data_IF_369639439958
#
_entry.id   IF_369639439958
#
_cell.length_a   1.000
_cell.length_b   1.000
_cell.length_c   1.000
_cell.angle_alpha   90.00
_cell.angle_beta   90.00
_cell.angle_gamma   90.00
#
_symmetry.space_group_name_H-M   'P 1'
#
loop_
_entity.id
_entity.type
_entity.pdbx_description
1 polymer ?
#
# COMPACT_ATOMS: atom_id res chain seq x y z
N UNK A 1 9.67 17.74 20.21
CA UNK A 1 9.27 18.44 18.76
C UNK A 1 8.99 17.44 17.62
N UNK A 2 8.00 17.51 16.83
CA UNK A 2 7.98 16.34 15.11
C UNK A 2 9.01 16.84 14.69
N UNK A 3 9.66 17.56 14.07
CA UNK A 3 10.61 18.21 13.86
C UNK A 3 12.11 17.24 13.66
N UNK A 4 12.09 16.98 15.09
CA UNK A 4 13.41 16.11 15.16
C UNK A 4 13.35 14.83 15.59
N UNK A 5 12.13 14.04 14.92
CA UNK A 5 12.04 12.39 14.84
C UNK A 5 12.53 11.81 13.98
N UNK A 6 12.60 12.23 12.73
CA UNK A 6 14.02 11.56 12.06
C UNK A 6 15.64 11.72 12.81
N UNK A 7 15.71 12.13 13.40
CA UNK A 7 17.06 12.65 13.95
C UNK A 7 16.71 11.97 15.82
N UNK A 8 15.66 11.86 16.07
CA UNK A 8 15.49 10.95 16.58
C UNK A 8 15.63 9.46 16.50
N UNK A 9 15.83 8.84 15.94
CA UNK A 9 15.51 7.61 14.82
C UNK A 9 16.70 7.28 14.18
N UNK A 10 17.30 8.12 13.96
CA UNK A 10 18.78 7.85 13.61
C UNK A 10 19.85 7.80 15.29
N UNK A 11 19.25 8.70 15.87
CA UNK A 11 20.45 8.72 17.71
C UNK A 11 20.09 7.31 17.78
N UNK A 12 18.55 6.66 17.76
CA UNK A 12 18.09 5.23 18.47
C UNK A 12 18.84 4.02 17.56
N UNK A 13 18.87 4.21 15.78
CA UNK A 13 19.69 3.42 15.23
C UNK A 13 21.24 3.52 15.87
N UNK A 14 21.78 4.55 16.00
CA UNK A 14 23.51 4.47 16.12
C UNK A 14 23.56 3.66 17.26
N UNK A 15 22.46 3.68 18.53
CA UNK A 15 22.54 3.15 19.78
C UNK A 15 22.63 1.52 19.82
N UNK A 16 21.39 1.27 18.75
CA UNK A 16 21.67 0.07 18.28
C UNK A 16 22.57 -0.81 17.67
N UNK A 17 23.54 -0.12 16.91
CA UNK A 17 24.71 -0.14 16.48
C UNK A 17 25.79 -0.47 17.32
N UNK A 18 25.56 0.74 18.45
CA UNK A 18 26.08 0.52 19.65
C UNK A 18 26.02 -0.87 20.87
N UNK A 19 25.08 -0.79 20.72
CA UNK A 19 24.42 -2.10 21.31
C UNK A 19 24.66 -3.28 20.96
N UNK A 20 24.60 -3.90 19.99
CA UNK A 20 25.19 -4.59 19.02
C UNK A 20 26.48 -5.12 19.08
N UNK A 21 27.64 -3.93 18.71
CA UNK A 21 28.89 -3.70 19.14
C UNK A 21 29.18 -4.55 20.48
N UNK A 22 28.54 -4.40 21.63
CA UNK A 22 28.36 -4.82 22.68
C UNK A 22 28.17 -6.30 22.88
N UNK A 23 26.86 -6.75 22.36
CA UNK A 23 26.64 -7.94 22.11
C UNK A 23 27.70 -8.55 22.22
N UNK A 24 28.50 -8.39 20.77
CA UNK A 24 29.47 -8.96 19.92
C UNK A 24 30.43 -9.01 20.67
N UNK A 25 30.94 -8.24 21.78
CA UNK A 25 32.41 -8.51 22.76
C UNK A 25 31.89 -9.38 24.00
N UNK A 26 30.47 -9.82 23.80
CA UNK A 26 30.25 -11.09 24.94
C UNK A 26 30.43 -12.21 24.11
N UNK A 27 30.29 -12.26 22.44
CA UNK A 27 30.64 -13.75 22.23
C UNK A 27 31.92 -14.60 22.81
N UNK A 28 31.16 -15.74 22.76
CA UNK A 28 32.26 -16.72 24.00
C UNK A 28 32.61 -16.76 25.08
N UNK A 29 31.93 -14.98 25.70
CA UNK A 29 32.80 -14.87 27.01
C UNK A 29 31.92 -15.96 28.54
N UNK A 30 32.69 -16.26 29.12
CA UNK A 30 33.43 -17.41 30.25
C UNK A 30 32.56 -16.67 31.62
N UNK A 31 31.63 -17.49 32.33
CA UNK A 31 31.11 -17.06 33.74
C UNK A 31 32.25 -16.46 34.19
N UNK A 32 31.79 -15.31 35.17
CA UNK A 32 32.78 -14.45 35.53
C UNK A 32 33.72 -13.94 34.73
N UNK A 33 33.96 -13.97 33.43
CA UNK A 33 34.83 -13.26 32.94
C UNK A 33 35.34 -11.89 32.77
N UNK A 34 36.70 -11.61 32.69
CA UNK A 34 36.64 -9.97 32.27
C UNK A 34 36.10 -9.23 31.66
N UNK A 35 35.78 -9.48 30.40
CA UNK A 35 34.84 -8.68 29.71
C UNK A 35 33.32 -8.49 30.24
N UNK A 36 33.03 -9.36 31.07
CA UNK A 36 31.58 -9.04 31.41
C UNK A 36 31.53 -8.42 32.32
N UNK A 37 32.56 -8.69 33.54
CA UNK A 37 33.16 -7.93 34.34
C UNK A 37 32.97 -6.02 34.10
N UNK A 38 34.02 -5.70 33.20
CA UNK A 38 34.19 -4.55 32.83
C UNK A 38 33.17 -3.91 31.94
N UNK A 39 32.24 -4.48 31.43
CA UNK A 39 31.05 -3.95 30.76
C UNK A 39 30.16 -3.91 31.91
N UNK A 40 30.22 -4.73 33.26
CA UNK A 40 29.59 -4.08 34.09
C UNK A 40 29.94 -3.02 34.82
N UNK A 41 30.85 -2.72 35.39
CA UNK A 41 31.90 -1.94 36.00
C UNK A 41 31.24 -0.32 35.19
N UNK A 42 31.54 -0.15 33.41
CA UNK A 42 31.21 0.82 32.92
C UNK A 42 29.25 1.10 33.39
N UNK A 43 28.67 0.38 33.21
CA UNK A 43 27.47 0.19 33.24
C UNK A 43 27.35 0.83 34.87
N UNK A 44 27.64 0.89 35.62
CA UNK A 44 27.26 0.79 37.26
C UNK A 44 28.19 2.28 37.52
N UNK A 45 29.16 2.64 36.80
CA UNK A 45 30.36 3.98 36.66
C UNK A 45 28.63 5.42 36.04
N UNK A 46 27.71 4.47 34.92
CA UNK A 46 27.01 5.41 34.34
C UNK A 46 25.51 5.25 34.42
N UNK A 47 25.17 4.32 35.69
CA UNK A 47 24.44 4.16 36.02
C UNK A 47 22.88 5.41 36.53
N UNK A 48 22.91 5.99 36.33
CA UNK A 48 22.05 7.19 36.27
C UNK A 48 21.58 7.56 34.72
N UNK A 49 22.68 7.07 33.81
CA UNK A 49 22.24 7.50 32.73
C UNK A 49 21.11 6.33 32.19
N UNK A 50 21.97 5.13 31.99
CA UNK A 50 21.49 3.82 32.10
C UNK A 50 19.92 3.82 32.75
N UNK A 51 19.86 4.11 34.09
CA UNK A 51 18.38 4.42 34.24
C UNK A 51 17.70 5.36 33.65
N UNK A 52 17.87 6.69 33.21
CA UNK A 52 17.04 7.31 32.18
C UNK A 52 16.61 6.61 31.02
N UNK A 53 17.62 5.79 30.54
CA UNK A 53 17.37 5.11 29.13
C UNK A 53 16.02 4.76 29.40
N UNK A 54 16.63 3.80 30.27
CA UNK A 54 15.37 2.62 30.61
C UNK A 54 14.29 3.06 30.99
N UNK A 55 13.92 4.20 31.74
CA UNK A 55 12.45 4.93 32.00
C UNK A 55 12.60 5.20 30.55
N UNK A 56 12.87 5.68 29.86
CA UNK A 56 12.40 6.35 28.65
C UNK A 56 11.59 5.18 27.85
N UNK A 57 12.38 4.00 27.93
CA UNK A 57 11.88 3.00 27.25
C UNK A 57 10.72 2.31 27.81
N UNK A 58 10.16 2.27 29.38
CA UNK A 58 9.50 1.78 30.08
C UNK A 58 8.20 2.51 29.88
N UNK A 59 8.50 4.02 29.97
CA UNK A 59 7.07 5.04 29.32
C UNK A 59 6.54 5.04 28.16
N UNK A 60 7.33 4.55 26.86
CA UNK A 60 7.04 4.26 25.68
C UNK A 60 6.34 1.82 25.13
N UNK A 61 7.15 1.42 25.93
CA UNK A 61 6.56 0.34 25.81
C UNK A 61 5.45 0.15 26.59
N UNK A 62 4.70 0.93 27.78
CA UNK A 62 3.56 0.71 28.43
C UNK A 62 2.32 1.49 27.55
N UNK A 63 2.93 2.07 26.22
CA UNK A 63 1.65 3.14 25.43
C UNK A 63 0.70 1.73 24.76
N UNK A 64 1.40 0.72 24.44
CA UNK A 64 0.94 0.08 23.47
C UNK A 64 -0.26 -1.06 24.09
N UNK A 65 -0.10 -1.25 25.19
CA UNK A 65 -1.32 -1.86 26.34
C UNK A 65 -1.76 -1.09 27.22
N UNK A 66 -1.73 0.26 27.44
CA UNK A 66 -2.56 1.29 27.25
C UNK A 66 -3.51 1.53 26.02
N UNK A 67 -3.13 1.28 25.51
CA UNK A 67 -4.15 2.05 24.31
C UNK A 67 -5.54 0.88 24.05
N UNK A 68 -4.50 -0.20 23.99
CA UNK A 68 -4.96 -1.51 23.32
C UNK A 68 -6.47 -2.00 24.54
N UNK A 69 -6.33 -1.47 25.87
CA UNK A 69 -7.27 -1.76 26.79
C UNK A 69 -8.53 -1.70 26.64
N UNK A 70 -9.69 -2.59 27.44
CA UNK A 70 -11.11 -2.18 26.98
C UNK A 70 -11.23 -0.74 27.20
N UNK A 71 -10.49 0.16 28.81
CA UNK A 71 -10.62 0.97 29.51
C UNK A 71 -10.18 2.23 28.66
N UNK A 72 -9.44 1.85 27.93
CA UNK A 72 -9.08 2.84 26.68
C UNK A 72 -10.05 3.02 25.58
N UNK A 73 -10.60 1.95 25.06
CA UNK A 73 -11.42 1.97 24.11
C UNK A 73 -12.67 2.37 24.27
N UNK A 74 -13.20 2.92 25.69
CA UNK A 74 -14.18 3.83 25.89
C UNK A 74 -14.38 5.25 25.58
N UNK A 75 -13.15 5.70 25.39
CA UNK A 75 -12.50 7.12 24.94
C UNK A 75 -12.87 7.34 23.78
N UNK A 76 -12.56 6.09 22.76
CA UNK A 76 -13.33 6.88 21.42
C UNK A 76 -13.60 4.87 20.98
N UNK A 77 -15.09 4.96 21.22
CA UNK A 77 -16.30 4.07 20.78
C UNK A 77 -16.00 3.70 19.16
N UNK A 78 -16.02 4.65 18.72
CA UNK A 78 -16.31 4.64 16.99
C UNK A 78 -14.87 4.40 16.20
N UNK A 79 -13.29 3.96 17.15
CA UNK A 79 -12.23 3.65 16.42
C UNK A 79 -11.56 4.58 15.40
N UNK A 80 -12.03 5.82 16.30
CA UNK A 80 -11.49 6.68 15.09
C UNK A 80 -9.69 6.83 14.99
N UNK A 81 -9.01 6.35 16.19
CA UNK A 81 -7.94 6.79 16.32
C UNK A 81 -7.70 8.72 17.22
N UNK A 82 -8.38 9.13 17.78
CA UNK A 82 -8.34 10.56 17.84
C UNK A 82 -8.75 10.53 19.28
N UNK A 83 -7.84 11.23 20.10
CA UNK A 83 -8.65 11.94 21.53
C UNK A 83 -7.96 12.96 21.73
N UNK A 84 -9.09 13.60 22.95
CA UNK A 84 -8.44 15.08 23.47
C UNK A 84 -7.02 14.83 24.05
N UNK A 85 -6.08 15.09 24.84
CA UNK A 85 -5.33 15.66 25.79
C UNK A 85 -5.49 15.27 27.18
N UNK A 86 -6.92 15.96 27.37
CA UNK A 86 -7.57 16.22 29.09
C UNK A 86 -8.03 14.42 28.96
N UNK A 87 -8.42 13.57 28.44
CA UNK A 87 -8.87 12.31 27.93
C UNK A 87 -7.76 11.73 28.02
N UNK A 88 -6.77 11.72 27.72
CA UNK A 88 -6.03 10.58 27.15
C UNK A 88 -5.06 10.38 28.40
N UNK A 89 -4.87 11.80 30.00
CA UNK A 89 -4.26 12.32 30.81
C UNK A 89 -5.30 11.69 31.70
N UNK A 90 -6.75 11.52 31.29
CA UNK A 90 -7.30 10.59 32.64
C UNK A 90 -7.36 9.45 32.29
N UNK A 91 -7.13 8.80 30.99
CA UNK A 91 -6.99 7.07 31.06
C UNK A 91 -5.73 6.61 31.79
N UNK A 92 -4.28 7.49 31.35
CA UNK A 92 -3.11 7.09 31.87
C UNK A 92 -3.55 7.34 33.55
N UNK A 93 -4.09 8.09 34.05
CA UNK A 93 -4.47 8.53 35.62
C UNK A 93 -4.65 7.20 35.98
N UNK A 94 -6.33 6.80 35.22
CA UNK A 94 -6.68 5.35 35.62
C UNK A 94 -6.17 4.25 35.64
N UNK A 95 -5.48 3.82 34.62
CA UNK A 95 -4.76 2.65 34.87
C UNK A 95 -3.58 2.85 35.92
N UNK A 96 -2.92 3.97 36.49
CA UNK A 96 -1.85 3.79 37.82
C UNK A 96 -0.68 3.27 37.09
N UNK A 97 -0.19 3.30 36.07
CA UNK A 97 0.88 2.70 35.35
C UNK A 97 2.18 3.48 35.48
N UNK A 98 1.82 5.07 35.57
CA UNK A 98 2.47 6.19 35.04
C UNK A 98 2.60 7.23 36.11
N UNK A 99 3.50 7.23 36.50
CA UNK A 99 4.01 8.75 37.58
C UNK A 99 3.79 9.77 36.83
N UNK A 100 2.83 10.93 37.50
CA UNK A 100 2.75 12.49 37.21
C UNK A 100 3.40 13.07 36.17
N UNK A 101 4.65 13.18 36.13
CA UNK A 101 5.98 13.73 35.40
C UNK A 101 6.27 12.88 34.22
N UNK A 102 5.83 11.52 34.03
CA UNK A 102 6.12 10.85 32.91
C UNK A 102 4.35 11.30 32.00
N UNK A 103 3.26 11.39 32.69
CA UNK A 103 2.10 11.92 32.26
C UNK A 103 2.14 13.06 31.18
N UNK A 104 2.45 13.85 32.13
CA UNK A 104 3.33 15.33 31.75
C UNK A 104 4.26 15.63 30.40
N UNK A 105 5.11 14.50 30.51
CA UNK A 105 6.07 14.41 29.56
C UNK A 105 5.70 13.93 28.37
N UNK A 106 4.86 12.82 28.57
CA UNK A 106 4.00 12.38 27.46
C UNK A 106 3.68 13.13 27.10
N UNK A 107 1.95 13.87 27.81
CA UNK A 107 1.52 14.55 26.76
C UNK A 107 2.13 15.54 26.22
N UNK A 108 3.72 16.46 26.51
CA UNK A 108 4.49 16.88 26.02
C UNK A 108 4.69 16.90 24.65
N UNK A 109 5.24 15.64 24.56
CA UNK A 109 5.25 14.84 23.12
C UNK A 109 4.39 14.99 22.35
N UNK A 110 2.89 14.79 22.70
CA UNK A 110 1.30 14.59 22.28
C UNK A 110 1.40 16.02 21.04
N UNK A 111 1.56 15.64 20.00
CA UNK A 111 0.88 17.19 19.14
C UNK A 111 -0.81 17.21 18.96
N UNK A 112 -0.97 17.94 19.54
CA UNK A 112 -2.46 18.47 18.99
C UNK A 112 -2.86 19.40 18.78
N UNK A 113 -3.96 19.98 17.69
CA UNK A 113 -4.32 20.32 17.20
C UNK A 113 -5.32 21.59 17.63
N UNK A 114 -6.00 22.68 17.56
CA UNK A 114 -6.26 23.49 18.36
C UNK A 114 -7.43 23.54 19.26
N UNK A 115 -7.76 22.27 19.15
CA UNK A 115 -8.81 21.57 19.87
C UNK A 115 -8.44 20.90 21.27
N UNK A 116 -7.30 20.63 21.01
CA UNK A 116 -6.31 19.93 22.22
C UNK A 116 -6.51 18.41 21.64
N UNK A 117 -6.98 17.81 20.50
CA UNK A 117 -7.32 16.60 20.00
C UNK A 117 -6.01 16.10 19.49
N UNK A 118 -5.67 14.88 19.61
CA UNK A 118 -4.68 14.51 18.51
C UNK A 118 -4.61 12.89 18.08
N UNK A 119 -3.83 12.52 17.30
CA UNK A 119 -3.85 11.18 16.93
C UNK A 119 -2.85 10.09 17.38
N UNK A 120 -3.81 9.42 18.75
CA UNK A 120 -3.24 8.54 19.79
C UNK A 120 -2.34 7.50 18.69
N UNK A 121 -2.86 6.80 17.88
CA UNK A 121 -2.60 5.56 17.20
C UNK A 121 -1.15 6.16 16.59
N UNK A 122 -1.20 7.07 15.81
CA UNK A 122 -0.14 7.32 14.98
C UNK A 122 0.89 8.04 16.50
N UNK A 123 0.62 8.35 16.96
CA UNK A 123 1.46 8.63 18.68
C UNK A 123 2.37 7.53 18.95
N UNK A 124 1.40 6.49 19.27
CA UNK A 124 2.01 4.94 19.53
C UNK A 124 2.70 4.74 19.33
N UNK A 125 2.40 4.84 17.42
CA UNK A 125 3.19 3.72 16.25
C UNK A 125 4.68 4.81 16.18
N UNK A 126 4.64 6.16 16.37
CA UNK A 126 5.99 6.94 16.08
C UNK A 126 6.70 6.80 17.17
N UNK A 127 6.18 6.16 18.68
CA UNK A 127 7.25 6.56 19.83
C UNK A 127 7.25 4.72 20.33
N UNK A 128 6.64 3.57 19.82
CA UNK A 128 6.41 2.43 20.19
C UNK A 128 7.38 2.06 19.58
N UNK A 129 7.54 1.83 18.56
CA UNK A 129 8.18 0.45 17.59
C UNK A 129 10.16 1.07 18.11
N UNK A 130 9.85 2.43 17.83
CA UNK A 130 12.03 2.67 17.78
C UNK A 130 12.01 2.35 19.67
N UNK A 131 11.46 2.55 20.44
CA UNK A 131 11.62 1.98 21.86
C UNK A 131 11.45 0.31 21.63
N UNK A 132 11.10 -0.07 21.24
CA UNK A 132 10.77 -1.88 20.95
C UNK A 132 12.00 -2.32 20.40
N UNK A 133 12.29 -1.83 19.07
CA UNK A 133 13.67 -2.48 19.03
C UNK A 133 14.83 -2.01 19.62
N UNK A 134 14.77 -1.18 19.88
CA UNK A 134 17.24 -0.80 20.70
C UNK A 134 15.90 -1.56 22.29
N UNK A 135 14.67 -0.90 22.70
CA UNK A 135 14.79 -1.87 24.34
C UNK A 135 14.87 -3.11 23.99
N UNK A 136 14.48 -4.17 23.21
CA UNK A 136 15.19 -5.59 22.80
C UNK A 136 16.44 -5.89 22.71
N UNK A 137 17.31 -5.02 22.51
CA UNK A 137 18.91 -5.13 22.08
C UNK A 137 18.86 -4.92 23.84
N UNK A 138 19.00 -3.85 24.31
CA UNK A 138 19.04 -3.51 26.04
C UNK A 138 18.82 -4.40 26.61
N UNK A 139 18.01 -4.86 26.36
CA UNK A 139 17.08 -6.19 27.38
C UNK A 139 17.78 -7.28 27.01
N UNK A 140 18.58 -8.15 26.16
CA UNK A 140 19.25 -8.84 25.69
C UNK A 140 20.68 -8.96 26.79
N UNK A 141 20.97 -7.72 26.08
CA UNK A 141 22.64 -7.67 26.84
C UNK A 141 22.32 -7.40 28.68
N UNK A 142 21.65 -6.75 29.39
CA UNK A 142 21.17 -7.12 30.90
C UNK A 142 21.37 -8.33 31.28
N UNK A 143 20.17 -8.79 30.30
CA UNK A 143 19.84 -10.34 30.36
C UNK A 143 21.19 -11.38 30.24
N UNK A 144 21.69 -11.13 29.28
CA UNK A 144 23.12 -11.86 28.75
C UNK A 144 24.57 -11.63 30.14
N UNK A 145 24.34 -10.18 30.46
CA UNK A 145 25.30 -10.08 31.67
C UNK A 145 24.88 -10.44 33.26
N UNK A 146 23.69 -10.49 33.17
CA UNK A 146 23.25 -11.47 34.42
C UNK A 146 23.24 -12.63 34.77
N UNK A 147 23.42 -13.23 33.26
CA UNK A 147 23.88 -15.31 33.40
C UNK A 147 25.47 -14.99 33.26
N UNK A 148 26.16 -13.90 33.00
CA UNK A 148 27.34 -14.34 33.16
C UNK A 148 27.97 -13.90 34.48
N UNK A 149 27.44 -13.02 35.22
CA UNK A 149 27.56 -12.21 36.14
C UNK A 149 26.60 -12.55 37.28
N UNK A 150 26.18 -13.55 37.69
CA UNK A 150 25.07 -14.16 38.48
C UNK A 150 25.19 -13.36 39.62
N UNK A 151 26.27 -13.22 40.34
CA UNK A 151 26.66 -12.71 42.00
C UNK A 151 27.15 -11.83 42.19
N UNK A 152 26.64 -10.44 41.29
CA UNK A 152 27.37 -9.28 40.98
C UNK A 152 26.17 -8.40 41.87
N UNK A 153 26.06 -7.89 42.94
CA UNK A 153 24.99 -7.37 43.87
C UNK A 153 24.82 -5.94 42.82
N UNK A 154 26.14 -5.18 42.56
CA UNK A 154 25.74 -3.56 41.08
C UNK A 154 25.07 -4.32 40.24
N UNK A 155 24.63 -5.30 39.63
CA UNK A 155 24.45 -5.79 38.10
C UNK A 155 22.92 -5.79 38.77
N UNK A 156 22.83 -6.03 39.81
CA UNK A 156 21.11 -6.45 40.47
C UNK A 156 20.58 -5.26 40.68
N UNK A 157 21.11 -4.35 41.37
CA UNK A 157 20.79 -2.71 41.33
C UNK A 157 20.12 -2.09 39.78
N UNK A 158 20.91 -2.83 38.92
CA UNK A 158 20.95 -2.12 37.34
C UNK A 158 19.64 -2.82 36.67
N UNK A 159 19.54 -4.19 37.48
CA UNK A 159 18.32 -5.10 36.85
C UNK A 159 16.84 -4.27 37.35
N UNK A 160 16.98 -3.83 38.81
CA UNK A 160 15.82 -3.46 39.15
C UNK A 160 14.96 -2.68 38.76
N UNK A 161 15.71 -1.25 38.16
CA UNK A 161 14.81 -0.34 37.42
C UNK A 161 14.04 -1.35 35.74
N UNK A 162 15.66 -2.58 35.23
CA UNK A 162 14.54 -2.86 33.93
C UNK A 162 13.72 -3.68 34.03
N UNK A 163 13.72 -4.30 35.32
CA UNK A 163 12.58 -5.13 35.46
C UNK A 163 10.92 -5.27 34.45
N UNK A 164 10.47 -4.02 34.32
CA UNK A 164 9.15 -3.25 33.62
C UNK A 164 9.82 -3.81 32.50
N UNK A 165 11.12 -3.28 31.82
CA UNK A 165 10.89 -3.30 30.20
C UNK A 165 12.00 -5.26 30.59
N UNK A 166 12.15 -5.76 31.07
CA UNK A 166 12.88 -7.11 30.85
C UNK A 166 11.83 -7.93 30.95
N UNK A 167 10.17 -7.55 31.73
CA UNK A 167 9.15 -8.38 31.59
C UNK A 167 8.40 -8.47 30.64
N UNK A 168 8.90 -7.04 29.90
CA UNK A 168 7.76 -6.66 28.20
C UNK A 168 8.50 -7.57 27.62
N UNK A 169 9.85 -7.89 26.96
CA UNK A 169 10.50 -8.70 25.90
C UNK A 169 10.72 -10.03 26.54
N UNK A 170 10.64 -10.46 27.86
CA UNK A 170 10.76 -12.00 27.79
C UNK A 170 9.50 -12.72 26.87
N UNK A 171 8.43 -12.31 26.88
CA UNK A 171 7.47 -13.57 25.69
C UNK A 171 8.38 -13.34 24.66
N UNK A 172 9.29 -12.39 23.72
CA UNK A 172 9.82 -12.11 22.79
C UNK A 172 11.16 -12.71 22.70
N UNK A 173 11.70 -12.87 23.78
CA UNK A 173 13.34 -13.79 23.98
C UNK A 173 13.14 -14.80 23.76
N UNK A 174 14.17 -14.91 22.88
CA UNK A 174 14.65 -16.34 22.49
C UNK A 174 15.86 -17.24 23.18
N UNK A 175 15.66 -17.97 23.21
CA UNK A 175 17.03 -18.86 24.13
C UNK A 175 17.27 -20.01 23.42
N UNK A 176 18.65 -20.01 23.05
CA UNK A 176 18.98 -21.58 23.12
C UNK A 176 20.39 -21.90 23.07
N UNK A 177 20.49 -22.64 23.19
CA UNK A 177 22.22 -23.32 23.78
C UNK A 177 22.78 -24.20 22.60
N UNK A 178 23.95 -24.06 22.30
CA UNK A 178 24.89 -24.52 20.64
C UNK A 178 26.25 -25.19 21.45
N UNK A 179 26.42 -25.88 20.92
CA UNK A 179 28.06 -26.41 20.97
C UNK A 179 28.87 -25.29 20.09
N UNK A 180 29.54 -24.34 20.57
CA UNK A 180 30.58 -23.68 19.60
C UNK A 180 31.32 -24.34 19.05
N UNK A 181 32.58 -23.71 18.55
CA UNK A 181 33.55 -24.23 17.85
C UNK A 181 34.91 -24.77 18.76
N UNK A 182 34.45 -23.74 19.96
CA UNK A 182 35.62 -24.00 21.34
C UNK A 182 35.10 -25.65 21.65
N UNK A 183 34.48 -26.37 21.38
CA UNK A 183 33.69 -27.66 22.09
C UNK A 183 33.26 -27.00 23.55
N UNK A 184 32.66 -25.47 23.92
CA UNK A 184 32.03 -25.23 24.82
C UNK A 184 30.43 -25.04 24.44
N UNK A 185 30.02 -24.77 25.44
CA UNK A 185 28.02 -24.53 24.97
C UNK A 185 28.53 -23.00 25.49
N UNK A 186 27.89 -22.41 24.39
CA UNK A 186 27.24 -21.17 24.16
C UNK A 186 25.94 -20.76 23.73
N UNK A 187 25.38 -19.89 24.45
CA UNK A 187 24.23 -19.04 24.37
C UNK A 187 24.09 -17.97 23.55
N UNK A 188 22.74 -18.51 22.62
CA UNK A 188 22.54 -17.67 21.32
C UNK A 188 20.76 -17.15 21.91
N UNK A 189 20.66 -15.59 22.07
CA UNK A 189 19.92 -14.97 22.08
C UNK A 189 19.12 -14.23 20.79
N UNK A 190 17.76 -14.20 20.56
CA UNK A 190 17.23 -13.49 19.04
C UNK A 190 15.55 -13.71 19.59
N UNK A 191 15.21 -12.89 18.77
CA UNK A 191 13.94 -11.91 18.65
C UNK A 191 13.07 -13.11 18.07
N UNK A 192 12.01 -13.79 18.70
CA UNK A 192 10.51 -13.89 18.14
C UNK A 192 9.72 -13.24 18.07
N UNK A 193 9.16 -13.42 16.81
CA UNK A 193 8.01 -12.38 16.36
C UNK A 193 6.97 -12.67 16.65
N UNK A 194 6.25 -11.53 17.19
CA UNK A 194 4.40 -11.93 18.08
C UNK A 194 3.51 -12.66 16.44
N UNK A 195 3.75 -12.88 15.80
CA UNK A 195 3.35 -13.18 14.35
C UNK A 195 3.70 -14.83 15.16
N UNK A 196 4.91 -15.10 14.71
CA UNK A 196 5.35 -16.44 14.67
C UNK A 196 4.95 -17.13 15.66
N UNK A 197 5.04 -16.57 16.81
CA UNK A 197 4.18 -16.84 18.57
C UNK A 197 2.64 -16.92 18.49
N UNK A 198 2.08 -15.95 17.84
CA UNK A 198 0.51 -16.07 17.80
C UNK A 198 0.26 -17.65 16.92
N UNK A 199 1.03 -17.79 15.64
CA UNK A 199 0.95 -19.21 14.72
C UNK A 199 1.02 -20.32 15.82
N UNK A 200 2.24 -20.40 16.13
CA UNK A 200 2.91 -21.39 17.30
C UNK A 200 1.54 -21.73 17.84
N UNK A 201 0.92 -21.06 18.69
CA UNK A 201 -0.03 -20.92 19.43
C UNK A 201 -1.50 -21.80 19.37
N UNK A 202 -1.71 -21.48 17.71
CA UNK A 202 -2.57 -22.21 16.93
C UNK A 202 -3.20 -23.64 17.22
N UNK A 203 -4.13 -24.19 17.63
CA UNK A 203 -4.84 -25.97 18.48
C UNK A 203 -4.20 -26.70 17.54
N UNK A 204 -4.26 -26.32 15.78
CA UNK A 204 -3.69 -27.09 15.01
C UNK A 204 -1.87 -27.46 15.23
N UNK A 205 -1.21 -26.36 15.32
CA UNK A 205 0.28 -27.11 15.35
C UNK A 205 0.51 -27.27 16.52
N UNK A 206 -0.47 -26.74 17.73
CA UNK A 206 -0.66 -27.71 19.11
C UNK A 206 -0.84 -29.40 19.28
N UNK A 207 -1.72 -29.59 18.23
CA UNK A 207 -2.17 -31.24 18.23
C UNK A 207 -0.84 -31.58 17.40
N UNK A 208 -0.43 -30.80 16.17
CA UNK A 208 0.67 -31.65 15.68
C UNK A 208 2.10 -31.46 16.36
N UNK A 209 2.22 -31.07 17.15
CA UNK A 209 3.44 -31.45 17.94
C UNK A 209 3.20 -32.74 19.15
N UNK A 210 1.93 -32.32 19.71
CA UNK A 210 1.66 -33.35 20.75
C UNK A 210 1.96 -34.99 19.79
N UNK A 211 1.21 -34.94 19.14
CA UNK A 211 1.52 -36.35 18.01
C UNK A 211 3.22 -36.23 17.88
N UNK A 212 3.36 -35.35 17.27
CA UNK A 212 5.24 -35.79 17.37
C UNK A 212 5.87 -35.91 18.18
N UNK A 213 5.81 -35.51 19.51
CA UNK A 213 5.93 -35.91 20.70
C UNK A 213 6.05 -37.75 21.01
N UNK A 214 4.46 -37.70 20.78
CA UNK A 214 4.41 -39.65 21.27
C UNK A 214 5.33 -40.67 20.44
N UNK A 215 4.95 -39.84 18.73
CA UNK A 215 5.94 -40.77 18.06
C UNK A 215 7.37 -41.04 18.22
N UNK A 216 7.52 -40.06 18.18
CA UNK A 216 9.34 -39.71 18.75
C UNK A 216 9.80 -40.65 20.06
N UNK A 217 8.80 -40.76 20.92
CA UNK A 217 9.40 -41.24 21.96
C UNK A 217 9.16 -42.81 22.32
N UNK A 218 8.11 -43.14 21.52
CA UNK A 218 7.61 -44.42 21.27
C UNK A 218 7.97 -45.46 20.23
N UNK A 219 8.92 -44.75 19.03
CA UNK A 219 9.51 -45.24 18.02
C UNK A 219 10.67 -45.28 18.02
N UNK A 220 10.91 -43.66 18.19
CA UNK A 220 12.61 -43.36 17.84
C UNK A 220 13.92 -43.65 18.31
N UNK A 221 14.14 -44.29 17.48
CA UNK A 221 16.14 -44.67 18.25
C UNK A 221 16.84 -43.52 18.20
N UNK A 222 17.84 -43.44 18.84
CA UNK A 222 18.39 -42.35 19.41
C UNK A 222 19.00 -41.55 18.31
N UNK A 223 19.68 -42.15 17.49
CA UNK A 223 20.31 -41.99 16.26
C UNK A 223 19.73 -41.03 15.56
N UNK A 224 17.83 -40.93 14.95
CA UNK A 224 16.78 -40.80 14.18
C UNK A 224 16.59 -39.75 14.93
N UNK A 225 16.51 -39.42 16.83
CA UNK A 225 15.14 -38.55 16.71
C UNK A 225 15.81 -36.68 16.59
N UNK A 226 17.01 -36.66 16.55
CA UNK A 226 17.26 -35.23 16.00
C UNK A 226 16.80 -35.07 14.44
N UNK A 227 17.16 -36.35 13.81
CA UNK A 227 16.74 -35.16 11.90
C UNK A 227 14.99 -35.40 12.23
N UNK A 228 14.45 -36.64 12.73
CA UNK A 228 12.98 -36.39 12.86
C UNK A 228 12.46 -35.05 13.52
N UNK A 229 13.30 -34.34 14.25
CA UNK A 229 12.96 -33.33 15.10
C UNK A 229 13.12 -32.46 14.18
N UNK A 230 14.28 -32.01 13.02
CA UNK A 230 14.67 -31.47 12.32
C UNK A 230 13.45 -31.13 11.00
N UNK A 231 13.07 -32.56 10.60
CA UNK A 231 11.91 -32.61 9.37
C UNK A 231 10.56 -31.97 10.37
N UNK A 232 10.20 -32.54 11.78
CA UNK A 232 9.26 -31.60 12.03
C UNK A 232 9.13 -29.90 12.09
N UNK A 233 10.02 -29.40 11.95
CA UNK A 233 10.43 -28.11 12.29
C UNK A 233 10.14 -27.72 11.07
N UNK A 234 10.26 -28.02 9.75
CA UNK A 234 10.43 -27.88 8.47
C UNK A 234 9.11 -28.04 8.06
N UNK A 235 8.29 -29.22 8.39
CA UNK A 235 7.06 -29.48 8.05
C UNK A 235 6.46 -27.98 8.16
N UNK A 236 6.50 -27.38 10.00
CA UNK A 236 5.89 -26.95 10.86
C UNK A 236 5.73 -25.06 10.13
N UNK A 237 6.83 -25.08 9.65
CA UNK A 237 7.50 -23.78 8.65
C UNK A 237 6.63 -24.02 7.77
N UNK A 238 6.40 -24.86 6.84
CA UNK A 238 5.56 -24.77 6.14
C UNK A 238 3.82 -25.21 6.01
N UNK A 239 3.74 -25.89 6.90
CA UNK A 239 2.15 -25.77 7.38
C UNK A 239 2.12 -24.10 7.78
N UNK A 240 2.58 -23.03 8.62
CA UNK A 240 2.42 -21.77 9.01
C UNK A 240 2.69 -20.72 8.41
N UNK A 241 3.31 -21.17 6.95
CA UNK A 241 3.29 -20.39 5.81
C UNK A 241 1.93 -20.56 4.94
N UNK A 242 1.28 -22.17 4.82
CA UNK A 242 -0.03 -21.90 3.76
C UNK A 242 -1.06 -21.73 5.25
N UNK A 243 -0.86 -22.07 6.15
CA UNK A 243 -2.03 -21.50 7.32
C UNK A 243 -2.31 -20.19 6.98
N UNK A 244 -0.94 -19.31 7.03
CA UNK A 244 -1.12 -17.01 6.51
C UNK A 244 -1.96 -17.27 5.05
N UNK A 245 -1.61 -17.65 4.27
CA UNK A 245 -1.78 -17.71 2.93
C UNK A 245 -3.79 -17.79 2.74
N UNK A 246 -4.17 -18.57 3.58
CA UNK A 246 -5.16 -18.88 3.26
C UNK A 246 -5.84 -17.68 4.74
N UNK A 247 -5.63 -17.84 5.25
CA UNK A 247 -5.95 -17.16 6.56
C UNK A 247 -6.19 -15.32 5.77
N UNK A 248 -5.35 -14.70 4.92
CA UNK A 248 -5.43 -13.59 4.24
C UNK A 248 -6.46 -13.67 3.23
N UNK A 249 -6.68 -14.85 2.42
CA UNK A 249 -7.79 -14.43 1.18
C UNK A 249 -8.79 -14.69 2.18
N UNK A 250 -9.30 -14.94 2.84
CA UNK A 250 -10.62 -14.68 3.49
C UNK A 250 -10.67 -13.25 4.26
N UNK A 251 -9.25 -12.93 4.97
CA UNK A 251 -9.43 -11.59 5.40
C UNK A 251 -9.94 -10.29 4.17
N UNK A 252 -9.67 -10.44 3.15
CA UNK A 252 -10.31 -9.51 2.14
C UNK A 252 -11.63 -9.40 1.65
N UNK A 253 -12.34 -10.35 2.91
CA UNK A 253 -13.64 -9.63 2.77
C UNK A 253 -14.31 -8.23 4.30
N UNK A 254 -13.15 -8.30 4.71
CA UNK A 254 -13.36 -7.05 5.70
C UNK A 254 -13.55 -5.56 4.73
N UNK A 255 -13.77 -4.52 5.05
CA UNK A 255 -13.47 -3.58 4.56
C UNK A 255 -12.78 -2.58 5.56
N UNK A 256 -11.42 -2.65 4.93
CA UNK A 256 -10.46 -1.68 4.76
C UNK A 256 -10.13 -1.09 6.57
N UNK A 257 -9.21 -1.95 7.16
CA UNK A 257 -8.55 -0.95 7.91
C UNK A 257 -7.01 -1.24 7.41
N UNK A 258 -6.76 0.04 6.44
CA UNK A 258 -5.13 0.24 5.52
C UNK A 258 -3.69 -0.13 6.95
N UNK A 259 -3.41 -1.40 6.76
CA UNK A 259 -2.10 -1.55 7.27
C UNK A 259 -1.00 -1.49 6.05
N UNK A 260 -0.66 -1.08 5.66
CA UNK A 260 0.52 -0.41 4.56
C UNK A 260 2.15 -1.19 5.67
N UNK A 261 2.27 -2.43 5.17
CA UNK A 261 3.65 -3.25 5.13
C UNK A 261 3.77 -3.78 3.63
N UNK A 262 4.98 -3.32 3.29
CA UNK A 262 5.96 -3.60 2.72
C UNK A 262 6.23 -4.73 1.34
N UNK A 263 6.67 -4.34 0.30
CA UNK A 263 7.11 -4.14 -1.01
C UNK A 263 8.10 -5.78 -0.83
N UNK A 264 7.19 -6.63 -1.10
CA UNK A 264 8.07 -8.22 -1.51
C UNK A 264 7.74 -8.27 -3.11
N UNK A 265 9.58 -8.04 -3.49
CA UNK A 265 10.03 -8.05 -4.72
C UNK A 265 9.51 -9.44 -5.79
N UNK A 266 9.07 -9.23 -6.86
CA UNK A 266 8.80 -9.83 -7.71
C UNK A 266 10.21 -10.22 -8.60
N UNK A 267 9.81 -11.50 -8.60
CA UNK A 267 10.75 -12.20 -9.49
C UNK A 267 9.81 -12.30 -10.93
N UNK A 268 10.22 -11.69 -11.77
CA UNK A 268 10.17 -11.82 -13.18
C UNK A 268 10.35 -13.39 -13.47
N UNK A 269 9.23 -14.09 -13.45
CA UNK A 269 9.08 -15.20 -14.59
C UNK A 269 8.18 -14.97 -15.76
N UNK A 270 8.89 -14.37 -16.75
CA UNK A 270 8.37 -14.21 -18.09
C UNK A 270 7.80 -15.16 -18.82
N UNK A 271 6.55 -15.16 -19.50
CA UNK A 271 5.94 -15.96 -20.48
C UNK A 271 5.25 -15.23 -21.57
N UNK A 272 6.03 -15.31 -22.36
CA UNK A 272 5.84 -14.63 -23.79
C UNK A 272 4.14 -14.93 -24.00
N UNK A 273 3.79 -13.93 -24.77
CA UNK A 273 3.44 -14.88 -26.27
C UNK A 273 2.87 -13.40 -27.28
N UNK A 274 3.80 -13.23 -28.31
CA UNK A 274 3.48 -12.53 -29.70
C UNK A 274 2.59 -12.69 -30.17
N UNK A 275 1.15 -11.63 -30.33
CA UNK A 275 0.34 -11.72 -31.67
C UNK A 275 0.35 -10.57 -33.13
N UNK A 276 1.52 -10.58 -33.69
CA UNK A 276 1.88 -9.95 -35.03
C UNK A 276 0.43 -9.60 -35.33
N UNK A 277 0.54 -8.27 -35.74
CA UNK A 277 0.40 -7.86 -37.08
C UNK A 277 -1.04 -7.70 -37.98
N UNK A 278 -1.60 -6.79 -38.32
CA UNK A 278 -2.24 -6.67 -39.62
C UNK A 278 -3.80 -7.35 -40.21
N UNK A 279 -4.76 -6.35 -40.12
CA UNK A 279 -5.60 -6.24 -40.74
C UNK A 279 -6.15 -5.05 -41.13
N UNK A 280 -6.30 -4.39 -42.43
CA UNK A 280 -6.88 -2.90 -42.68
C UNK A 280 -8.49 -2.29 -42.46
N UNK A 281 -8.31 -1.35 -42.60
CA UNK A 281 -9.59 -0.50 -42.26
C UNK A 281 -11.21 -1.05 -41.30
N UNK A 282 -10.67 -0.86 -40.32
CA UNK A 282 -11.71 -0.93 -38.94
C UNK A 282 -12.67 0.07 -39.01
N UNK A 283 -13.74 0.28 -39.51
CA UNK A 283 -14.42 1.50 -39.87
C UNK A 283 -14.68 1.71 -38.40
N UNK A 284 -14.99 3.16 -37.76
CA UNK A 284 -15.62 3.84 -36.43
C UNK A 284 -16.78 3.13 -36.20
N UNK A 285 -17.75 2.32 -37.05
CA UNK A 285 -18.24 1.49 -36.37
C UNK A 285 -18.24 0.11 -35.80
N UNK A 286 -17.50 -0.42 -35.97
CA UNK A 286 -17.08 -1.57 -35.73
C UNK A 286 -15.93 -1.48 -34.21
N UNK A 287 -15.14 -0.24 -34.28
CA UNK A 287 -14.22 -0.15 -33.32
C UNK A 287 -15.51 0.48 -32.12
N UNK A 288 -16.79 1.14 -32.33
CA UNK A 288 -17.81 1.75 -31.38
C UNK A 288 -18.22 0.42 -30.78
N UNK A 289 -18.78 -0.37 -31.44
CA UNK A 289 -19.21 -1.78 -31.43
C UNK A 289 -18.36 -2.82 -30.37
N UNK A 290 -16.76 -3.08 -31.07
CA UNK A 290 -15.98 -3.56 -29.83
C UNK A 290 -15.61 -3.08 -28.54
N UNK A 291 -15.60 -1.49 -28.47
CA UNK A 291 -16.06 -1.09 -27.54
C UNK A 291 -17.28 -0.99 -26.16
N UNK A 292 -17.69 -1.08 -26.83
CA UNK A 292 -19.49 -0.97 -26.32
C UNK A 292 -20.08 -2.69 -25.88
N UNK A 293 -19.20 -3.67 -26.65
CA UNK A 293 -19.02 -5.02 -26.38
C UNK A 293 -18.31 -5.27 -24.91
N UNK A 294 -17.28 -5.02 -25.16
CA UNK A 294 -15.90 -4.43 -24.02
C UNK A 294 -16.65 -3.90 -22.98
N UNK A 295 -17.49 -2.73 -22.63
CA UNK A 295 -17.75 -2.28 -21.73
C UNK A 295 -19.11 -3.11 -21.22
N UNK A 296 -20.24 -3.73 -22.07
CA UNK A 296 -21.19 -4.62 -21.07
C UNK A 296 -20.61 -5.89 -20.76
N UNK A 297 -19.87 -6.30 -21.46
CA UNK A 297 -19.13 -7.57 -21.11
C UNK A 297 -18.42 -7.13 -19.64
N UNK A 298 -17.69 -6.13 -19.13
CA UNK A 298 -16.94 -5.99 -18.11
C UNK A 298 -18.23 -5.74 -16.89
N UNK A 299 -19.51 -4.88 -17.55
CA UNK A 299 -20.99 -4.53 -16.50
C UNK A 299 -21.68 -5.79 -16.31
N UNK A 300 -21.54 -6.48 -17.23
CA UNK A 300 -22.13 -8.04 -17.15
C UNK A 300 -21.14 -9.13 -16.09
N UNK A 301 -19.97 -9.13 -15.98
CA UNK A 301 -18.78 -9.42 -14.94
C UNK A 301 -19.17 -8.81 -13.83
N UNK A 302 -19.57 -7.86 -13.68
CA UNK A 302 -19.63 -6.63 -12.19
C UNK A 302 -21.50 -7.44 -12.10
N UNK A 303 -21.92 -7.69 -13.09
CA UNK A 303 -23.43 -8.19 -12.20
C UNK A 303 -23.42 -9.63 -12.39
N UNK A 304 -22.25 -10.53 -11.93
CA UNK A 304 -21.79 -11.93 -11.96
C UNK A 304 -23.17 -12.35 -10.54
N UNK A 305 -24.07 -13.12 -10.84
CA UNK A 305 -25.08 -13.20 -9.85
C UNK A 305 -24.47 -14.15 -8.24
N UNK A 306 -23.25 -14.05 -8.42
CA UNK A 306 -22.87 -14.22 -7.23
C UNK A 306 -22.64 -13.16 -5.97
N UNK A 307 -22.49 -11.81 -6.74
CA UNK A 307 -22.52 -10.95 -5.68
C UNK A 307 -23.27 -10.26 -5.36
N UNK A 308 -24.68 -10.98 -6.21
CA UNK A 308 -25.91 -10.11 -5.91
C UNK A 308 -26.22 -11.29 -4.39
N UNK A 309 -26.07 -12.21 -4.36
CA UNK A 309 -26.34 -13.14 -3.23
C UNK A 309 -25.55 -12.87 -1.98
N UNK A 310 -24.52 -11.99 -1.99
CA UNK A 310 -23.61 -11.77 -0.89
C UNK A 310 -23.80 -10.26 -0.64
N UNK A 311 -24.49 -9.22 -1.54
CA UNK A 311 -25.14 -8.04 -1.41
C UNK A 311 -26.89 -8.18 -0.73
N UNK A 312 -27.09 -9.41 -0.68
CA UNK A 312 -28.45 -9.44 -0.47
C UNK A 312 -28.28 -10.18 1.29
N UNK A 313 -27.12 -10.78 1.72
CA UNK A 313 -27.03 -11.39 2.93
C UNK A 313 -26.28 -9.92 4.05
N UNK A 314 -25.86 -8.42 3.24
CA UNK A 314 -25.29 -7.02 3.94
C UNK A 314 -26.35 -6.69 3.90
N UNK A 315 -27.38 -6.16 3.05
CA UNK A 315 -28.94 -5.98 3.08
C UNK A 315 -29.73 -6.13 4.40
N UNK A 316 -29.72 -7.25 4.62
CA UNK A 316 -30.52 -8.35 5.76
C UNK A 316 -29.69 -8.31 7.14
N UNK A 317 -29.14 -7.75 7.49
CA UNK A 317 -27.96 -6.79 8.65
C UNK A 317 -28.05 -5.64 9.05
N UNK A 318 -28.38 -4.41 7.68
CA UNK A 318 -28.42 -3.18 7.43
C UNK A 318 -29.61 -2.43 8.46
N UNK A 319 -29.73 -1.76 9.25
CA UNK A 319 -30.86 -0.61 9.64
C UNK A 319 -31.70 -0.18 8.88
N UNK A 320 -32.98 -0.12 9.04
CA UNK A 320 -33.42 0.74 8.09
C UNK A 320 -33.44 1.68 7.40
N UNK A 321 -32.78 2.31 8.07
CA UNK A 321 -32.52 3.63 8.01
C UNK A 321 -31.24 3.87 7.06
N UNK A 322 -30.26 2.97 7.12
CA UNK A 322 -29.24 3.13 5.83
C UNK A 322 -29.86 2.58 4.40
N UNK A 323 -30.61 1.31 4.91
CA UNK A 323 -31.23 0.63 3.59
C UNK A 323 -31.86 1.55 2.65
N UNK A 324 -33.17 2.92 3.57
CA UNK A 324 -33.42 3.84 2.59
C UNK A 324 -32.23 4.68 2.07
N UNK A 325 -31.26 5.20 2.50
CA UNK A 325 -30.15 6.04 2.05
C UNK A 325 -29.40 5.40 1.00
N UNK A 326 -29.15 4.47 0.94
CA UNK A 326 -28.31 3.32 -0.34
C UNK A 326 -29.47 2.91 -1.14
N UNK A 327 -30.87 3.32 -0.95
CA UNK A 327 -31.62 3.06 -2.32
C UNK A 327 -32.12 3.97 -2.97
N UNK A 328 -32.41 5.63 -1.92
CA UNK A 328 -32.44 7.07 -2.14
C UNK A 328 -30.85 7.26 -3.30
N UNK A 329 -29.92 6.91 -2.87
CA UNK A 329 -28.33 6.99 -3.40
C UNK A 329 -28.01 5.82 -4.79
N UNK A 330 -28.76 5.03 -4.74
CA UNK A 330 -28.71 4.25 -6.26
C UNK A 330 -29.29 4.72 -6.99
N UNK A 331 -30.58 4.87 -6.65
CA UNK A 331 -31.86 5.32 -8.08
C UNK A 331 -31.19 6.53 -8.41
N UNK A 332 -30.70 7.25 -7.55
CA UNK A 332 -30.15 8.94 -7.87
C UNK A 332 -28.83 9.15 -8.44
N UNK A 333 -27.70 7.77 -8.69
CA UNK A 333 -26.67 7.20 -9.26
C UNK A 333 -27.41 6.88 -11.08
N UNK A 334 -28.15 5.82 -10.40
CA UNK A 334 -29.08 5.02 -12.04
C UNK A 334 -29.95 6.59 -13.10
N UNK A 335 -30.43 7.59 -12.54
CA UNK A 335 -31.15 7.98 -12.99
C UNK A 335 -30.34 9.34 -13.77
N UNK A 336 -29.09 9.89 -13.07
CA UNK A 336 -28.20 10.36 -13.49
C UNK A 336 -27.24 10.06 -14.55
N UNK A 337 -26.68 8.33 -14.11
CA UNK A 337 -26.13 7.77 -15.71
C UNK A 337 -27.12 7.51 -16.45
N UNK A 338 -28.67 7.29 -16.51
CA UNK A 338 -29.45 7.33 -17.35
C UNK A 338 -29.50 8.34 -18.57
N UNK A 339 -29.58 9.91 -17.68
CA UNK A 339 -29.66 11.53 -18.19
C UNK A 339 -28.57 11.31 -18.68
N UNK A 340 -27.01 10.95 -18.70
CA UNK A 340 -25.77 11.17 -19.12
C UNK A 340 -25.51 10.37 -20.52
N UNK A 341 -26.01 9.21 -20.47
CA UNK A 341 -26.63 8.20 -21.43
C UNK A 341 -27.23 8.58 -22.48
N UNK A 342 -28.52 9.43 -21.97
CA UNK A 342 -29.33 9.93 -23.24
C UNK A 342 -28.93 10.94 -23.78
N UNK A 343 -28.10 12.01 -22.74
CA UNK A 343 -27.64 13.11 -23.40
C UNK A 343 -26.35 12.95 -24.29
N UNK A 344 -25.83 11.97 -24.16
CA UNK A 344 -24.56 11.32 -24.82
C UNK A 344 -24.90 10.63 -26.28
N UNK A 345 -26.09 9.93 -26.71
CA UNK A 345 -26.73 9.57 -27.39
C UNK A 345 -26.88 11.01 -28.76
N UNK A 346 -27.69 11.89 -27.96
CA UNK A 346 -28.00 12.66 -28.61
C UNK A 346 -27.34 14.05 -28.63
N UNK A 347 -26.15 14.02 -28.21
CA UNK A 347 -25.40 14.74 -28.15
C UNK A 347 -24.22 13.81 -30.02
N UNK A 348 -24.43 12.85 -29.73
CA UNK A 348 -23.77 12.07 -30.79
C UNK A 348 -24.33 11.81 -32.40
N UNK A 349 -25.93 11.91 -32.05
CA UNK A 349 -26.70 12.17 -33.02
C UNK A 349 -26.31 13.60 -34.01
N UNK A 350 -26.29 14.59 -32.82
CA UNK A 350 -25.90 16.31 -33.29
C UNK A 350 -24.73 16.18 -33.77
N UNK A 351 -23.65 15.76 -33.43
CA UNK A 351 -22.77 15.53 -34.04
C UNK A 351 -22.65 15.06 -35.50
N UNK A 352 -22.68 13.56 -35.54
CA UNK A 352 -23.33 13.13 -36.75
C UNK A 352 -24.21 14.09 -37.71
N UNK A 353 -25.45 14.72 -37.22
CA UNK A 353 -26.19 15.69 -37.93
C UNK A 353 -25.28 16.91 -38.69
N UNK A 354 -24.56 16.96 -37.48
CA UNK A 354 -23.74 18.83 -37.49
C UNK A 354 -22.54 18.12 -38.54
N UNK A 355 -22.16 17.42 -38.52
CA UNK A 355 -21.01 16.53 -39.22
C UNK A 355 -21.56 16.60 -41.37
N UNK A 356 -22.55 15.80 -41.11
CA UNK A 356 -23.33 15.72 -42.21
C UNK A 356 -23.50 16.63 -42.85
N UNK A 357 -24.40 17.50 -42.51
CA UNK A 357 -24.68 19.20 -42.69
C UNK A 357 -23.51 20.47 -42.80
N UNK A 358 -22.78 20.12 -42.34
CA UNK A 358 -21.63 21.31 -42.29
C UNK A 358 -20.49 20.70 -42.82
N UNK A 359 -20.04 19.74 -42.45
CA UNK A 359 -18.70 18.75 -42.69
C UNK A 359 -18.89 18.23 -44.40
N UNK A 360 -19.00 18.51 -45.35
CA UNK A 360 -18.69 18.79 -46.48
C UNK A 360 -19.26 17.36 -47.28
N UNK A 361 -20.01 16.80 -46.35
CA UNK A 361 -20.66 15.21 -47.16
C UNK A 361 -21.58 15.97 -48.25
N UNK A 362 -21.98 16.66 -48.17
CA UNK A 362 -23.64 17.16 -49.10
C UNK A 362 -23.02 18.15 -50.26
N UNK A 363 -21.81 18.79 -49.72
CA UNK A 363 -21.53 19.55 -51.10
C UNK A 363 -20.06 18.80 -52.08
N UNK A 364 -19.60 17.84 -51.85
CA UNK A 364 -19.06 17.05 -52.48
C UNK A 364 -19.99 15.87 -53.45
N UNK A 365 -20.80 15.91 -53.12
CA UNK A 365 -21.99 15.03 -53.63
C UNK A 365 -22.50 16.26 -54.93
N UNK A 366 -23.07 16.96 -54.49
CA UNK A 366 -23.34 18.56 -55.41
C UNK A 366 -22.45 18.83 -56.60
N UNK A 367 -21.05 18.58 -56.21
CA UNK A 367 -19.91 19.03 -56.77
C UNK A 367 -19.95 17.72 -58.36
N UNK A 368 -19.76 16.28 -57.78
CA UNK A 368 -19.66 15.20 -58.52
C UNK A 368 -20.73 14.99 -59.66
N UNK A 369 -22.48 15.68 -59.59
CA UNK A 369 -23.45 15.58 -60.06
C UNK A 369 -23.36 16.73 -61.32
N UNK A 370 -22.72 17.74 -61.15
CA UNK A 370 -22.25 18.84 -62.03
C UNK A 370 -21.23 18.47 -63.09
N UNK A 371 -20.12 17.94 -63.15
CA UNK A 371 -18.94 17.44 -63.93
C UNK A 371 -19.46 16.36 -64.86
N UNK A 372 -20.47 15.53 -64.10
CA UNK A 372 -21.01 14.16 -65.05
C UNK A 372 -21.98 14.68 -66.19
N UNK A 373 -22.79 16.01 -66.18
CA UNK A 373 -23.64 16.78 -67.00
C UNK A 373 -22.90 17.77 -67.65
N UNK A 374 -22.09 18.21 -67.34
CA UNK A 374 -21.19 19.17 -68.47
C UNK A 374 -20.21 18.45 -69.81
N UNK A 375 -20.29 17.23 -69.28
CA UNK A 375 -19.87 16.60 -70.85
C UNK A 375 -20.42 16.01 -71.15
N UNK A 376 -21.34 15.49 -71.27
CA UNK A 376 -22.57 14.81 -71.77
C UNK A 376 -23.71 15.58 -72.54
N UNK A 377 -23.96 16.68 -73.24
CA UNK A 377 -24.43 17.32 -73.89
C UNK A 377 -24.39 18.60 -74.77
N UNK A 378 -23.59 18.25 -75.96
CA UNK A 378 -23.00 19.05 -76.59
C UNK A 378 -24.10 18.69 -78.04
N UNK A 379 -24.55 19.47 -78.11
CA UNK A 379 -25.13 19.61 -80.14
C UNK A 379 -25.09 21.34 -80.14
N UNK A 380 -24.25 21.41 -81.64
CA UNK A 380 -24.29 22.73 -82.00
C UNK A 380 -25.33 23.46 -82.35
N UNK A 381 -25.70 24.53 -82.65
CA UNK A 381 -26.71 25.20 -82.49
C UNK A 381 -27.37 25.58 -83.89
N UNK A 382 -28.57 25.07 -84.56
CA UNK A 382 -29.71 25.78 -84.99
C UNK A 382 -31.35 25.72 -85.51
N UNK A 383 -31.56 26.74 -85.03
CA UNK A 383 -33.09 27.13 -85.17
C UNK A 383 -34.21 26.73 -84.38
N UNK A 384 -34.87 28.07 -84.53
CA UNK A 384 -36.12 28.19 -83.89
C UNK A 384 -37.30 27.83 -83.16
N UNK A 385 -38.39 28.38 -82.25
CA UNK A 385 -39.82 28.04 -83.12
C UNK A 385 -40.32 28.78 -81.07
N UNK A 386 -41.11 29.52 -81.25
CA UNK A 386 -42.33 29.77 -80.60
C UNK A 386 -43.29 28.97 -79.77
N UNK A 387 -43.57 29.61 -78.60
CA UNK A 387 -44.94 29.48 -77.84
C UNK A 387 -45.55 28.09 -77.13
N UNK A 388 -45.89 27.81 -76.25
CA UNK A 388 -47.31 28.23 -75.80
C UNK A 388 -47.52 27.57 -74.40
N UNK A 389 -48.73 28.36 -73.87
CA UNK A 389 -48.98 28.65 -72.74
C UNK A 389 -50.07 26.93 -72.04
N UNK A 390 -50.55 27.32 -70.93
CA UNK A 390 -51.55 26.82 -70.11
C UNK A 390 -51.90 26.20 -68.67
N UNK A 391 -52.18 27.12 -68.20
CA UNK A 391 -53.33 27.23 -67.34
C UNK A 391 -53.59 25.93 -66.63
N UNK A 392 -54.09 25.42 -65.01
CA UNK A 392 -55.24 26.17 -64.29
C UNK A 392 -55.10 26.50 -62.79
N UNK A 393 -55.46 27.14 -61.90
CA UNK A 393 -56.56 27.39 -61.10
C UNK A 393 -57.67 26.98 -60.56
N UNK A 394 -58.09 27.39 -59.72
CA UNK A 394 -59.15 27.83 -58.80
C UNK A 394 -59.64 27.05 -57.71
N UNK A 395 -60.24 28.22 -56.79
CA UNK A 395 -60.49 28.53 -55.57
C UNK A 395 -61.71 27.30 -54.14
N UNK A 396 -60.70 27.45 -52.77
CA UNK A 396 -61.89 28.86 -52.46
C UNK A 396 -63.25 27.97 -52.32
N UNK A 397 -63.72 27.98 -50.79
CA UNK A 397 -64.18 28.71 -49.68
C UNK A 397 -64.35 27.84 -48.17
N UNK A 398 -64.97 29.15 -47.54
CA UNK A 398 -64.49 28.89 -45.84
C UNK A 398 -66.26 28.90 -45.61
N UNK A 399 -66.24 29.34 -43.65
CA UNK A 399 -65.87 28.90 -42.21
C UNK A 399 -66.76 28.76 -41.30
N UNK A 400 -66.36 29.18 -40.06
CA UNK A 400 -67.24 29.06 -38.85
C UNK A 400 -67.21 27.86 -37.72
N UNK A 401 -66.88 27.76 -36.60
CA UNK A 401 -66.68 28.70 -35.72
C UNK A 401 -65.91 27.95 -34.17
N UNK A 402 -64.80 28.81 -33.81
CA UNK A 402 -64.74 28.87 -31.86
C UNK A 402 -64.19 27.87 -31.36
N UNK A 403 -63.46 27.54 -30.31
CA UNK A 403 -62.71 28.65 -29.33
C UNK A 403 -61.87 28.71 -28.84
N UNK A 404 -60.17 28.82 -29.10
CA UNK A 404 -59.78 29.82 -27.91
C UNK A 404 -59.07 28.93 -26.67
N UNK A 405 -58.28 29.39 -26.20
CA UNK A 405 -57.21 30.63 -26.01
C UNK A 405 -55.43 30.23 -25.76
N UNK A 406 -54.92 31.43 -25.72
CA UNK A 406 -54.66 32.63 -25.43
C UNK A 406 -53.12 32.68 -25.66
N UNK A 407 -52.20 33.75 -25.76
CA UNK A 407 -52.51 35.14 -26.36
C UNK A 407 -51.18 35.31 -26.52
N UNK A 408 -50.57 36.05 -27.65
CA UNK A 408 -50.29 37.67 -27.65
C UNK A 408 -48.65 37.67 -27.69
N UNK A 409 -47.77 37.78 -28.97
CA UNK A 409 -47.70 39.49 -29.90
C UNK A 409 -46.98 40.55 -28.63
N UNK A 410 -45.83 41.02 -29.32
CA UNK A 410 -45.39 41.35 -30.60
C UNK A 410 -44.65 42.42 -30.53
N UNK A 411 -43.78 42.52 -31.89
CA UNK A 411 -43.29 44.20 -31.97
C UNK A 411 -41.54 44.81 -31.66
N UNK A 412 -41.39 44.47 -32.77
CA UNK A 412 -39.73 45.84 -32.69
C UNK A 412 -39.00 46.26 -32.37
N UNK A 413 -37.75 46.15 -33.42
CA UNK A 413 -36.95 47.83 -33.38
C UNK A 413 -35.62 47.28 -32.48
N UNK A 414 -34.21 47.35 -33.48
CA UNK A 414 -33.28 48.42 -34.06
C UNK A 414 -33.00 49.39 -32.97
N UNK A 415 -31.68 49.26 -33.41
CA UNK A 415 -30.90 49.52 -34.32
C UNK A 415 -29.39 49.92 -33.47
N UNK A 416 -27.99 49.35 -34.37
CA UNK A 416 -26.80 49.86 -34.15
C UNK A 416 -26.09 50.68 -32.84
N UNK A 417 -24.58 50.30 -32.99
CA UNK A 417 -23.85 50.28 -34.24
C UNK A 417 -21.83 50.59 -33.29
N UNK A 418 -20.83 49.80 -34.28
CA UNK A 418 -19.69 50.66 -34.08
C UNK A 418 -19.59 50.91 -33.01
N UNK A 419 -17.77 50.73 -32.76
CA UNK A 419 -16.58 50.48 -34.17
C UNK A 419 -15.02 50.00 -33.53
N UNK A 420 -14.29 49.31 -34.19
CA UNK A 420 -12.94 49.23 -34.39
C UNK A 420 -11.68 50.01 -32.80
N UNK A 421 -10.60 49.75 -32.90
CA UNK A 421 -9.66 48.63 -33.07
C UNK A 421 -8.19 48.68 -32.31
N UNK A 422 -7.42 48.16 -32.69
CA UNK A 422 -5.64 48.85 -32.85
C UNK A 422 -5.07 48.07 -31.10
N UNK A 423 -3.87 47.72 -31.26
CA UNK A 423 -2.36 47.69 -31.93
C UNK A 423 -1.19 47.59 -31.02
N UNK A 424 -0.10 47.53 -31.37
CA UNK A 424 1.17 46.82 -30.88
C UNK A 424 1.13 45.99 -29.77
N UNK A 425 2.20 45.25 -29.58
CA UNK A 425 4.03 45.50 -30.63
C UNK A 425 4.82 44.79 -29.13
N UNK A 426 5.86 44.11 -29.95
CA UNK A 426 7.20 44.00 -29.52
C UNK A 426 7.29 42.69 -28.44
N UNK A 427 7.96 41.96 -28.79
CA UNK A 427 9.24 41.08 -28.95
C UNK A 427 10.66 41.05 -27.81
N UNK A 428 10.55 40.36 -27.76
CA UNK A 428 12.07 40.24 -27.68
C UNK A 428 12.67 38.42 -27.73
N UNK A 429 13.36 37.63 -28.45
CA UNK A 429 14.02 36.76 -28.24
C UNK A 429 14.32 35.57 -27.60
N UNK A 430 14.85 34.71 -27.73
CA UNK A 430 15.57 33.85 -29.11
C UNK A 430 15.21 32.28 -28.74
N UNK A 431 15.85 31.48 -29.73
CA UNK A 431 16.50 31.00 -29.96
C UNK A 431 17.78 29.99 -29.38
N UNK A 432 16.91 28.52 -29.63
CA UNK A 432 17.47 27.68 -30.57
C UNK A 432 17.79 26.71 -30.73
N UNK A 433 17.87 25.34 -31.31
CA UNK A 433 18.78 24.30 -32.04
C UNK A 433 19.80 23.90 -31.39
N UNK A 434 19.77 22.59 -30.78
CA UNK A 434 19.52 21.45 -31.57
C UNK A 434 21.18 20.82 -32.36
N UNK A 435 21.11 19.02 -31.67
CA UNK A 435 21.82 18.25 -32.38
C UNK A 435 23.05 17.74 -32.20
N UNK A 436 23.08 16.66 -31.63
CA UNK A 436 24.61 15.86 -32.35
C UNK A 436 24.66 15.49 -33.36
N UNK A 437 25.77 13.72 -33.97
CA UNK A 437 26.41 13.24 -33.25
C UNK A 437 27.61 12.48 -33.40
N UNK A 438 27.87 11.16 -32.39
CA UNK A 438 28.66 10.61 -33.16
C UNK A 438 29.80 9.69 -33.25
N UNK A 439 30.09 8.57 -33.05
CA UNK A 439 31.34 7.98 -33.50
C UNK A 439 32.20 7.52 -32.73
N UNK A 440 32.86 6.21 -32.18
CA UNK A 440 34.45 5.33 -31.79
C UNK A 440 34.67 4.75 -30.96
N UNK A 441 34.36 3.59 -31.69
CA UNK A 441 34.84 1.89 -31.05
C UNK A 441 36.53 1.91 -30.53
N UNK A 442 37.26 1.26 -29.24
CA UNK A 442 38.29 0.68 -28.95
C UNK A 442 38.18 0.13 -27.96
N UNK A 443 38.44 -1.27 -28.33
CA UNK A 443 39.15 -2.50 -27.00
C UNK A 443 40.16 -2.46 -27.01
N UNK A 444 41.29 -2.34 -25.79
CA UNK A 444 42.21 -3.14 -25.65
C UNK A 444 42.99 -3.28 -24.00
N UNK A 445 43.43 -4.62 -23.92
CA UNK A 445 43.69 -5.13 -22.90
C UNK A 445 45.56 -4.54 -21.89
N UNK A 446 45.31 -5.13 -20.82
CA UNK A 446 46.56 -5.11 -20.14
C UNK A 446 47.89 -4.52 -19.30
N UNK A 447 47.46 -4.60 -18.27
CA UNK A 447 48.67 -4.56 -17.14
C UNK A 447 48.54 -4.60 -15.52
N UNK A 448 48.63 -5.42 -14.61
CA UNK A 448 49.15 -5.51 -13.50
C UNK A 448 49.70 -7.13 -13.53
N UNK A 449 50.87 -7.22 -13.54
CA UNK A 449 51.67 -8.38 -13.22
C UNK A 449 51.85 -8.85 -11.31
N UNK A 450 51.52 -10.04 -11.05
CA UNK A 450 51.43 -10.74 -10.46
C UNK A 450 52.93 -10.12 -9.07
N UNK A 451 52.41 -11.23 -7.76
CA UNK A 451 53.22 -12.24 -6.86
C UNK A 451 52.60 -11.78 -5.87
N UNK A 452 52.04 -12.68 -4.90
CA UNK A 452 52.72 -14.30 -4.81
C UNK A 452 51.87 -15.64 -4.45
N UNK A 453 51.72 -16.31 -4.91
CA UNK A 453 51.01 -17.83 -4.38
C UNK A 453 52.14 -18.53 -3.80
N UNK A 454 51.31 -19.09 -2.68
CA UNK A 454 51.76 -20.44 -2.42
C UNK A 454 50.63 -21.50 -1.38
N UNK A 455 50.32 -22.45 -1.52
CA UNK A 455 50.36 -23.65 -0.21
C UNK A 455 48.66 -23.22 -0.18
N UNK A 456 47.75 -24.40 -1.02
CA UNK A 456 46.47 -24.89 -0.51
C UNK A 456 46.26 -26.46 -1.73
N UNK A 457 47.38 -26.67 -2.64
CA UNK A 457 46.90 -27.50 -3.58
C UNK A 457 47.13 -29.05 -3.05
N UNK A 458 48.21 -29.14 -2.11
CA UNK A 458 49.05 -30.51 -1.55
C UNK A 458 48.37 -31.46 -0.35
N UNK A 459 46.91 -31.16 -0.38
CA UNK A 459 46.41 -31.83 0.96
C UNK A 459 45.44 -33.19 0.82
N UNK A 460 44.63 -32.82 -0.50
CA UNK A 460 43.78 -33.30 -1.31
C UNK A 460 43.94 -34.72 -1.96
N UNK A 461 45.14 -35.07 -2.12
CA UNK A 461 45.75 -36.31 -3.02
C UNK A 461 46.15 -37.40 -1.88
N UNK A 462 46.22 -37.28 -0.17
CA UNK A 462 46.79 -38.06 0.61
C UNK A 462 45.53 -39.18 1.39
N UNK A 463 44.93 -38.97 1.23
CA UNK A 463 43.84 -40.46 2.05
C UNK A 463 42.51 -40.90 1.00
N UNK A 464 42.88 -41.82 0.17
CA UNK A 464 42.64 -42.72 -0.71
C UNK A 464 43.69 -43.79 -1.02
N UNK A 465 43.97 -44.30 0.05
CA UNK A 465 44.63 -45.59 0.47
C UNK A 465 45.36 -46.41 1.61
N UNK A 466 44.03 -46.93 2.22
CA UNK A 466 44.22 -48.14 3.01
C UNK A 466 42.64 -48.39 3.75
N UNK A 467 42.23 -49.40 2.95
CA UNK A 467 42.26 -50.97 3.15
C UNK A 467 42.60 -50.67 4.60
#
# INVERSE_FOLDING_TARGET
DSSQIELLKELLDLLQDMVVMLLSLLEGNVVNGTIGKQMVDTLVESSSNVEMILKFFDMFLKLKDLTSSDAFKEYDPEGKGIISKKEFQKAMEGQKQYAQSEIEFLLSCAEADENDMFNYVEFVDRFHEPAKDIGFNVAVLLTNLSEHMPNDSRLQCLLDPANSVLNYFSPYLGRIEIMGGAKRIERVYFEISESSRTQWEKPQVKESKRQFIFDVVNEGGEQEKMELFVNFCEDTIFEMQLASQISESDAAERPEEEEEEELHHMIEVGEEDEEEQSLESSSAFIVACTALRKNMSSFLKMLTLKNISKQFRKVKKMTIKELVKVFFSFFWMLFVGLFQFVFTIVWGIFQILWSTVFGGGLVEGAKNIKVTKILGDMPDPTQFGIHDDVLEAEKADSPEHTSSGELAHLVKGDKGDMDMPDIFGMHTKKEGSKHGPEIGLGDFTDMVRAENTTSLESAVHKKRKAV
#
